data_IF_779453604346
#
_entry.id   IF_779453604346
#
_cell.length_a   1.000
_cell.length_b   1.000
_cell.length_c   1.000
_cell.angle_alpha   90.00
_cell.angle_beta   90.00
_cell.angle_gamma   90.00
#
_symmetry.space_group_name_H-M   'P 1'
#
loop_
_entity.id
_entity.type
_entity.pdbx_description
1 polymer ?
#
# COMPACT_ATOMS: atom_id res chain seq x y z
N UNK A 1 -18.68 30.70 -37.43
CA UNK A 1 -18.50 30.31 -38.52
C UNK A 1 -17.28 29.23 -38.17
N UNK A 2 -17.43 28.26 -39.16
CA UNK A 2 -16.54 26.93 -38.98
C UNK A 2 -15.55 27.45 -39.40
N UNK A 3 -14.24 26.89 -38.35
CA UNK A 3 -12.80 27.38 -39.11
C UNK A 3 -12.62 26.06 -39.58
N UNK A 4 -12.18 25.60 -41.03
CA UNK A 4 -10.99 24.87 -42.03
C UNK A 4 -10.46 24.42 -41.44
N UNK A 5 -9.65 23.10 -41.02
CA UNK A 5 -8.72 22.19 -40.65
C UNK A 5 -7.69 22.16 -41.90
N UNK A 6 -6.56 22.23 -41.88
CA UNK A 6 -5.58 21.34 -42.53
C UNK A 6 -5.13 20.46 -42.44
N UNK A 7 -4.39 19.00 -43.05
CA UNK A 7 -4.55 17.76 -42.26
C UNK A 7 -3.34 17.85 -41.40
N UNK A 8 -2.40 18.28 -40.80
CA UNK A 8 -1.04 18.70 -40.58
C UNK A 8 -1.55 19.16 -39.06
N UNK A 9 -2.98 19.81 -39.12
CA UNK A 9 -3.58 20.55 -37.82
C UNK A 9 -4.81 19.00 -36.82
N UNK A 10 -4.95 18.00 -38.13
CA UNK A 10 -5.67 17.13 -37.51
C UNK A 10 -5.05 16.02 -37.17
N UNK A 11 -3.75 16.16 -36.89
CA UNK A 11 -2.35 14.64 -36.57
C UNK A 11 -1.74 15.52 -35.04
N UNK A 12 -2.29 14.68 -34.16
CA UNK A 12 -1.21 14.63 -33.01
C UNK A 12 0.39 14.42 -33.22
N UNK A 13 1.41 15.41 -33.36
CA UNK A 13 2.44 14.96 -33.20
C UNK A 13 3.32 15.33 -32.37
N UNK A 14 4.27 14.28 -32.14
CA UNK A 14 5.44 14.42 -30.68
C UNK A 14 6.34 14.34 -31.42
N UNK A 15 7.24 15.02 -30.66
CA UNK A 15 8.73 15.04 -31.16
C UNK A 15 9.29 14.29 -30.03
N UNK A 16 9.92 12.99 -30.53
CA UNK A 16 10.58 11.92 -30.24
C UNK A 16 11.88 12.64 -29.24
N UNK A 17 12.85 13.81 -30.33
CA UNK A 17 14.05 14.32 -29.73
C UNK A 17 13.78 14.48 -28.42
N UNK A 18 12.21 15.13 -27.95
CA UNK A 18 12.11 16.08 -26.64
C UNK A 18 11.86 14.83 -25.41
N UNK A 19 12.34 13.50 -25.14
CA UNK A 19 12.65 12.58 -24.54
C UNK A 19 14.22 12.42 -24.66
N UNK A 20 14.96 12.57 -23.10
CA UNK A 20 16.38 11.95 -23.41
C UNK A 20 16.52 10.37 -23.02
N UNK A 21 15.74 9.43 -24.05
CA UNK A 21 16.39 7.93 -23.67
C UNK A 21 16.26 7.53 -24.82
N UNK A 22 17.25 6.14 -25.17
CA UNK A 22 17.35 5.77 -26.48
C UNK A 22 16.23 4.53 -26.33
N UNK A 23 15.81 3.97 -24.79
CA UNK A 23 15.00 2.91 -24.26
C UNK A 23 14.39 3.19 -23.48
N UNK A 24 13.37 2.87 -23.23
CA UNK A 24 12.22 2.47 -21.79
C UNK A 24 13.26 1.91 -20.45
N UNK A 25 14.17 1.00 -20.55
CA UNK A 25 15.19 0.69 -19.90
C UNK A 25 16.09 1.51 -19.17
N UNK A 26 16.27 3.05 -19.82
CA UNK A 26 17.39 3.70 -19.89
C UNK A 26 16.51 4.59 -18.58
N UNK A 27 15.01 4.66 -17.91
CA UNK A 27 14.16 5.36 -17.30
C UNK A 27 14.29 5.21 -16.10
N UNK A 28 14.62 5.83 -15.15
CA UNK A 28 14.29 5.41 -13.95
C UNK A 28 12.93 4.83 -13.39
N UNK A 29 12.41 3.72 -13.01
CA UNK A 29 10.91 2.74 -12.74
C UNK A 29 11.09 3.80 -11.68
N UNK A 30 9.45 4.99 -12.32
CA UNK A 30 8.95 5.45 -11.12
C UNK A 30 7.85 4.47 -10.23
N UNK A 31 7.80 4.56 -8.73
CA UNK A 31 7.11 3.73 -7.72
C UNK A 31 5.53 4.34 -7.77
N UNK A 32 5.58 5.29 -7.77
CA UNK A 32 5.08 7.15 -7.33
C UNK A 32 3.66 6.82 -7.74
N UNK A 33 2.57 6.95 -7.74
CA UNK A 33 1.05 7.08 -7.97
C UNK A 33 1.11 8.05 -8.97
N UNK A 34 0.89 7.83 -10.67
CA UNK A 34 0.86 8.71 -11.43
C UNK A 34 -0.61 9.44 -11.14
N UNK A 35 -0.13 10.77 -11.52
CA UNK A 35 -1.33 12.04 -12.11
C UNK A 35 -2.62 11.61 -10.91
N UNK A 36 -2.30 11.15 -9.58
CA UNK A 36 -3.29 10.99 -8.69
C UNK A 36 -2.71 12.28 -7.30
N UNK A 37 -2.71 12.95 -7.48
CA UNK A 37 -2.05 14.31 -6.42
C UNK A 37 -2.88 13.73 -5.33
N UNK A 38 -3.86 14.39 -5.54
CA UNK A 38 -4.89 14.62 -4.71
C UNK A 38 -5.48 12.88 -3.66
N UNK A 39 -5.38 11.79 -4.36
CA UNK A 39 -5.43 10.57 -4.00
C UNK A 39 -4.19 10.20 -2.90
N UNK A 40 -3.26 10.58 -3.34
CA UNK A 40 -2.22 10.31 -2.88
C UNK A 40 -1.92 11.17 -1.27
N UNK A 41 -2.19 11.80 -1.44
CA UNK A 41 -2.82 12.87 -0.26
C UNK A 41 -3.63 12.50 1.04
N UNK A 42 -4.43 11.98 0.07
CA UNK A 42 -5.63 11.39 1.49
C UNK A 42 -5.31 10.27 1.59
N UNK A 43 -4.38 9.32 1.07
CA UNK A 43 -3.72 7.77 1.62
C UNK A 43 -2.73 8.66 2.69
N UNK A 44 -1.75 9.63 2.85
CA UNK A 44 -1.17 9.70 3.58
C UNK A 44 -1.03 10.31 4.74
N UNK A 45 -3.00 11.48 4.55
CA UNK A 45 -3.03 11.58 5.31
C UNK A 45 -4.20 10.59 6.51
N UNK A 46 -4.81 9.60 5.73
CA UNK A 46 -5.72 8.73 6.61
C UNK A 46 -4.28 7.48 7.22
N UNK A 47 -3.07 7.16 6.75
CA UNK A 47 -2.35 6.56 7.72
C UNK A 47 -1.56 7.03 8.35
N UNK A 48 -1.75 8.69 8.56
CA UNK A 48 -1.26 9.45 9.40
C UNK A 48 -2.16 9.55 11.04
N UNK A 49 -3.23 8.82 10.62
CA UNK A 49 -4.46 8.69 11.84
C UNK A 49 -3.99 7.54 12.67
N UNK A 50 -3.20 7.75 13.77
CA UNK A 50 -3.36 6.41 14.78
C UNK A 50 -4.52 6.11 15.67
N UNK A 51 -5.71 6.82 15.87
CA UNK A 51 -6.98 6.50 16.25
C UNK A 51 -8.02 5.75 15.97
N UNK A 52 -8.04 4.80 16.88
CA UNK A 52 -9.17 3.73 16.10
C UNK A 52 -10.19 4.43 16.19
N UNK A 53 -11.06 3.63 14.89
CA UNK A 53 -12.14 4.66 13.93
C UNK A 53 -11.95 5.02 13.11
N UNK A 54 -10.94 5.38 12.14
CA UNK A 54 -10.53 5.71 11.03
C UNK A 54 -10.63 4.38 10.01
N UNK A 55 -11.11 4.21 8.59
CA UNK A 55 -10.90 3.84 7.14
C UNK A 55 -10.43 4.24 6.73
N UNK A 56 -10.18 4.09 5.36
CA UNK A 56 -9.48 4.57 4.12
C UNK A 56 -10.18 3.71 3.28
N UNK A 57 -11.29 4.27 2.23
CA UNK A 57 -11.75 3.50 1.27
C UNK A 57 -11.70 4.04 -0.40
N UNK A 58 -10.80 3.68 -1.04
CA UNK A 58 -10.89 3.51 -2.23
C UNK A 58 -11.92 3.25 -3.80
N UNK A 59 -12.08 4.34 -4.64
CA UNK A 59 -12.62 4.06 -5.62
C UNK A 59 -12.77 3.86 -7.23
N UNK A 60 -12.88 4.14 -8.15
CA UNK A 60 -12.71 4.46 -9.34
C UNK A 60 -12.74 3.04 -10.25
N UNK A 61 -12.55 3.88 -12.02
CA UNK A 61 -13.02 2.55 -13.09
C UNK A 61 -11.97 1.42 -12.88
N UNK A 62 -12.31 0.17 -13.18
CA UNK A 62 -11.87 -0.73 -13.27
C UNK A 62 -10.70 -0.94 -14.13
N UNK A 63 -9.51 -1.71 -14.41
CA UNK A 63 -8.57 -1.92 -14.26
C UNK A 63 -7.18 -0.74 -14.29
N UNK A 64 -7.60 0.17 -13.17
CA UNK A 64 -6.83 1.24 -12.96
C UNK A 64 -5.64 0.87 -12.33
N UNK A 65 -5.07 -0.37 -12.23
CA UNK A 65 -4.25 -0.74 -11.09
C UNK A 65 -3.97 -0.06 -9.80
N UNK A 66 -4.88 0.41 -9.13
CA UNK A 66 -5.37 1.04 -8.25
C UNK A 66 -4.79 0.25 -7.01
N UNK A 67 -5.21 -1.15 -6.79
CA UNK A 67 -4.76 -1.75 -5.50
C UNK A 67 -3.39 -2.55 -5.62
N UNK A 68 -3.18 -2.17 -6.56
CA UNK A 68 -1.60 -2.51 -7.38
C UNK A 68 -0.46 -1.25 -6.30
N UNK A 69 -1.16 -0.24 -6.82
CA UNK A 69 -0.39 1.11 -6.65
C UNK A 69 -0.73 1.32 -5.05
N UNK A 70 -1.73 1.21 -4.28
CA UNK A 70 -1.81 1.48 -2.75
C UNK A 70 -1.05 0.58 -2.27
N UNK A 71 -1.11 -0.94 -2.38
CA UNK A 71 -0.52 -1.88 -1.94
C UNK A 71 0.64 -0.93 -1.53
N UNK A 72 1.48 -1.01 -2.82
CA UNK A 72 2.79 -0.62 -2.83
C UNK A 72 2.92 0.80 -2.38
N UNK A 73 2.59 1.73 -2.32
CA UNK A 73 2.23 2.98 -1.06
C UNK A 73 2.30 2.68 0.24
N UNK A 74 1.49 1.53 0.84
CA UNK A 74 1.69 1.33 2.08
C UNK A 74 2.86 0.49 2.56
N UNK A 75 3.02 -0.76 1.73
CA UNK A 75 4.23 -1.75 1.98
C UNK A 75 5.85 -0.60 2.37
N UNK A 76 5.89 0.33 1.22
CA UNK A 76 6.72 1.33 1.26
C UNK A 76 6.77 2.10 2.44
N UNK A 77 5.58 2.93 3.25
CA UNK A 77 5.53 3.49 4.79
C UNK A 77 5.54 2.54 5.30
N UNK A 78 5.28 1.39 5.70
CA UNK A 78 5.30 0.19 6.61
C UNK A 78 6.80 -0.25 6.94
N UNK A 79 7.09 -0.17 6.03
CA UNK A 79 8.91 -0.65 6.33
C UNK A 79 9.65 0.21 7.04
N UNK A 80 8.93 1.49 7.01
CA UNK A 80 9.81 2.40 8.20
C UNK A 80 9.17 2.56 9.48
N UNK A 81 8.09 1.70 10.10
CA UNK A 81 7.33 1.48 10.73
C UNK A 81 7.64 0.19 11.79
N UNK A 82 7.96 0.51 13.53
CA UNK A 82 8.01 -0.44 13.94
C UNK A 82 7.28 -1.95 13.89
N UNK A 83 7.85 -2.80 14.11
CA UNK A 83 7.34 -4.25 14.13
C UNK A 83 6.12 -4.36 14.81
N UNK A 84 5.48 -4.99 14.48
CA UNK A 84 3.84 -4.27 14.92
C UNK A 84 4.17 -5.89 16.15
N UNK A 85 3.37 -5.80 17.38
CA UNK A 85 3.36 -6.73 18.27
C UNK A 85 2.66 -7.55 18.12
N UNK A 86 3.32 -9.16 18.70
CA UNK A 86 2.55 -10.27 17.86
C UNK A 86 1.22 -10.41 18.92
N UNK A 87 -0.05 -11.20 18.29
CA UNK A 87 -1.41 -11.49 19.12
C UNK A 87 -1.26 -12.97 19.14
N UNK A 88 -1.51 -13.33 19.66
CA UNK A 88 -1.83 -14.81 20.25
C UNK A 88 -2.81 -15.47 21.07
N UNK A 89 -3.41 -16.35 20.90
CA UNK A 89 -4.25 -16.88 21.55
C UNK A 89 -3.60 -18.05 22.61
N UNK A 90 -3.79 -18.22 23.62
CA UNK A 90 -4.09 -18.56 25.00
C UNK A 90 -5.22 -19.37 25.68
N UNK A 91 -4.96 -20.98 26.07
CA UNK A 91 -6.16 -21.49 26.95
C UNK A 91 -6.71 -20.45 27.48
N UNK A 92 -7.91 -20.58 27.51
CA UNK A 92 -8.94 -20.14 29.01
C UNK A 92 -8.65 -21.32 30.26
N UNK A 93 -8.10 -21.19 31.47
CA UNK A 93 -8.77 -22.71 32.21
C UNK A 93 -9.79 -21.95 32.79
N UNK A 94 -10.27 -21.07 32.83
CA UNK A 94 -12.00 -20.87 33.46
C UNK A 94 -13.20 -20.81 32.57
N UNK A 95 -12.68 -20.70 31.10
CA UNK A 95 -14.09 -20.75 29.83
C UNK A 95 -12.93 -21.44 28.90
N UNK A 96 -12.64 -22.39 28.92
CA UNK A 96 -11.93 -23.40 27.75
C UNK A 96 -12.55 -22.78 26.23
N UNK A 97 -13.93 -22.79 26.20
CA UNK A 97 -14.62 -21.91 24.81
C UNK A 97 -14.35 -20.83 23.87
N UNK A 98 -13.35 -19.63 25.25
CA UNK A 98 -12.90 -18.47 25.09
C UNK A 98 -11.86 -18.22 25.17
N UNK A 99 -10.73 -18.68 24.54
CA UNK A 99 -9.32 -18.36 24.77
C UNK A 99 -9.15 -16.93 24.47
N UNK A 100 -8.11 -16.57 25.51
CA UNK A 100 -7.58 -15.46 25.41
C UNK A 100 -6.71 -14.67 24.53
N UNK A 101 -6.85 -13.44 24.02
CA UNK A 101 -5.52 -13.42 23.46
C UNK A 101 -4.27 -12.43 24.03
N UNK A 102 -3.61 -12.71 23.74
CA UNK A 102 -1.74 -12.24 24.80
C UNK A 102 -1.62 -10.99 23.66
N UNK A 103 -1.00 -9.71 24.16
CA UNK A 103 -0.63 -8.72 23.45
C UNK A 103 1.10 -8.86 23.46
N UNK A 104 1.86 -9.75 22.66
CA UNK A 104 3.53 -10.13 22.88
C UNK A 104 3.99 -9.06 22.17
N UNK A 105 5.81 -8.45 22.69
CA UNK A 105 6.57 -8.35 21.80
C UNK A 105 6.57 -9.28 20.77
N UNK A 106 6.95 -8.55 19.30
CA UNK A 106 7.10 -9.47 17.80
C UNK A 106 8.34 -9.89 18.31
N UNK A 107 8.17 -11.26 17.11
CA UNK A 107 8.63 -12.55 17.62
C UNK A 107 8.56 -13.05 19.19
N UNK A 108 8.01 -12.60 19.96
CA UNK A 108 7.73 -13.44 21.46
C UNK A 108 7.02 -14.35 21.62
N UNK A 109 5.79 -14.07 20.29
CA UNK A 109 4.74 -15.44 20.69
C UNK A 109 5.02 -16.26 19.98
N UNK A 110 6.13 -16.87 19.16
CA UNK A 110 6.51 -17.99 18.61
C UNK A 110 7.43 -18.63 19.64
N UNK A 111 8.52 -17.80 20.38
CA UNK A 111 8.88 -18.20 21.56
C UNK A 111 8.18 -18.70 23.14
N UNK A 112 7.10 -18.32 23.07
CA UNK A 112 6.09 -18.79 24.02
C UNK A 112 5.95 -19.98 23.41
N UNK A 113 5.59 -20.24 22.34
CA UNK A 113 4.58 -21.59 22.10
C UNK A 113 5.84 -22.51 22.25
N UNK A 114 7.18 -22.05 21.55
CA UNK A 114 8.03 -23.42 21.86
C UNK A 114 8.60 -23.51 23.28
N UNK A 115 8.32 -22.67 24.08
CA UNK A 115 8.48 -22.63 25.57
C UNK A 115 7.60 -23.55 26.45
N UNK A 116 6.17 -23.54 25.74
CA UNK A 116 5.14 -24.55 25.90
C UNK A 116 5.40 -25.61 25.30
N UNK A 117 5.79 -26.20 24.23
CA UNK A 117 6.09 -27.54 23.72
C UNK A 117 6.69 -28.00 24.73
N UNK A 118 7.86 -27.36 24.99
CA UNK A 118 9.24 -28.01 26.08
C UNK A 118 8.66 -28.31 27.48
N UNK A 119 7.69 -27.56 27.66
CA UNK A 119 7.28 -27.83 29.39
C UNK A 119 7.01 -29.08 29.65
N UNK A 120 6.89 -30.01 28.77
CA UNK A 120 6.39 -31.79 28.94
C UNK A 120 7.39 -32.48 28.57
#
# INVERSE_FOLDING_TARGET
MAQLLTPEQLRFTFDCASIDCETTADLVRETTIIGQKRGVQAIEFGIGLKSPGYNIFVTGESGTGRTTAIKRFVEQRAAHDPVPDDWIYVHNFNTAHKPMALRVPAGRGSQLAADMDSLI
#
